data_IF_046419955025
#
_entry.id   IF_046419955025
#
_cell.length_a   1.000
_cell.length_b   1.000
_cell.length_c   1.000
_cell.angle_alpha   90.00
_cell.angle_beta   90.00
_cell.angle_gamma   90.00
#
_symmetry.space_group_name_H-M   'P 1'
#
loop_
_entity.id
_entity.type
_entity.pdbx_description
1 polymer ?
#
# COMPACT_ATOMS: atom_id res chain seq x y z
N UNK A 1 12.71 1.09 -9.61
CA UNK A 1 11.96 0.11 -9.63
C UNK A 1 10.24 0.75 -9.08
N UNK A 2 9.35 0.34 -9.18
CA UNK A 2 8.26 1.05 -8.45
C UNK A 2 7.48 0.39 -7.33
N UNK A 3 7.63 0.64 -6.12
CA UNK A 3 7.66 0.26 -4.96
C UNK A 3 6.43 1.03 -4.86
N UNK A 4 5.09 0.34 -4.29
CA UNK A 4 3.68 0.51 -3.51
C UNK A 4 3.80 -0.04 -2.10
N UNK A 5 3.23 0.54 -1.47
CA UNK A 5 2.96 0.52 0.16
C UNK A 5 1.94 0.34 -0.09
N UNK A 6 0.95 -0.41 0.32
CA UNK A 6 -0.70 -0.61 0.89
C UNK A 6 -1.09 -0.56 1.93
N UNK A 7 -1.65 0.33 2.61
CA UNK A 7 -2.60 -0.03 4.29
C UNK A 7 -3.85 0.26 4.37
N UNK A 8 -4.15 0.07 5.38
CA UNK A 8 -5.72 0.48 5.86
C UNK A 8 -5.50 0.91 6.62
N UNK A 9 -7.06 1.19 7.55
CA UNK A 9 -7.53 1.64 8.95
C UNK A 9 -6.64 2.64 9.46
N UNK A 10 -5.39 2.69 10.00
CA UNK A 10 -4.70 3.80 10.83
C UNK A 10 -3.87 4.08 9.93
N UNK A 11 -3.11 3.03 8.98
CA UNK A 11 -1.76 3.28 8.45
C UNK A 11 -0.45 3.05 9.33
N UNK A 12 -0.73 2.39 10.75
CA UNK A 12 -0.22 2.30 11.48
C UNK A 12 1.56 1.50 10.62
N UNK A 13 0.65 0.44 9.70
CA UNK A 13 2.05 -0.29 9.53
C UNK A 13 2.59 -0.10 8.13
N UNK A 14 2.19 0.68 7.37
CA UNK A 14 2.17 1.46 6.35
C UNK A 14 3.07 2.85 6.41
N UNK A 15 2.78 3.12 7.51
CA UNK A 15 3.91 4.34 7.97
C UNK A 15 4.86 3.56 8.40
N UNK A 16 5.48 2.87 9.19
CA UNK A 16 6.75 1.73 9.62
C UNK A 16 7.15 1.75 8.51
N UNK A 17 6.76 1.11 7.16
CA UNK A 17 7.51 0.65 6.24
C UNK A 17 7.71 1.31 5.42
N UNK A 18 7.29 2.97 5.03
CA UNK A 18 7.55 4.26 4.24
C UNK A 18 9.01 4.90 4.97
N UNK A 19 8.91 4.29 6.77
CA UNK A 19 9.28 5.47 7.58
C UNK A 19 11.02 4.44 7.45
N UNK A 20 11.33 3.16 7.48
CA UNK A 20 12.17 2.12 7.45
C UNK A 20 12.70 2.14 5.63
N UNK A 21 12.07 1.99 4.65
CA UNK A 21 12.17 2.13 3.63
C UNK A 21 13.14 3.34 2.98
N UNK A 22 12.41 4.81 3.55
CA UNK A 22 13.27 6.19 3.63
C UNK A 22 14.26 6.16 3.60
N UNK A 23 14.99 5.50 5.03
CA UNK A 23 16.42 5.57 5.50
C UNK A 23 17.29 4.29 4.68
N UNK A 24 16.82 3.19 4.36
CA UNK A 24 17.18 2.19 3.97
C UNK A 24 17.66 2.71 2.38
N UNK A 25 16.76 3.55 1.39
CA UNK A 25 16.83 3.40 0.35
C UNK A 25 16.34 4.85 -0.17
N UNK A 26 17.11 5.48 0.35
CA UNK A 26 16.58 7.34 0.66
C UNK A 26 16.22 8.08 -0.60
N UNK A 27 16.95 7.32 -1.85
CA UNK A 27 16.79 8.30 -3.28
C UNK A 27 15.98 6.86 -4.24
N UNK A 28 15.23 5.84 -3.41
CA UNK A 28 14.24 5.46 -3.75
C UNK A 28 12.52 5.90 -3.67
N UNK A 29 12.24 6.58 -5.02
CA UNK A 29 9.99 6.86 -5.07
C UNK A 29 9.73 5.61 -4.18
N UNK A 30 8.72 6.21 -3.62
CA UNK A 30 7.77 5.30 -2.78
C UNK A 30 6.52 5.63 -3.24
N UNK A 31 5.53 4.93 -3.62
CA UNK A 31 3.88 5.34 -3.87
C UNK A 31 3.54 4.56 -2.63
N UNK A 32 2.49 5.20 -2.33
CA UNK A 32 1.93 4.73 -0.83
C UNK A 32 0.08 5.24 -1.25
N UNK A 33 -0.42 3.94 -1.14
CA UNK A 33 -1.94 3.73 -1.13
C UNK A 33 -2.69 3.81 -0.04
N UNK A 34 -3.32 4.42 0.41
CA UNK A 34 -4.11 4.07 1.69
C UNK A 34 -5.68 3.52 1.01
N UNK A 35 -6.31 2.65 1.73
CA UNK A 35 -7.89 2.33 1.86
C UNK A 35 -8.27 3.55 1.78
N UNK A 36 -8.29 4.44 2.95
CA UNK A 36 -8.99 5.58 3.34
C UNK A 36 -7.97 6.87 3.33
N UNK A 37 -8.48 8.16 4.28
CA UNK A 37 -7.55 9.12 3.81
C UNK A 37 -6.54 9.26 4.96
N UNK A 38 -6.61 8.54 5.99
CA UNK A 38 -6.23 8.63 7.54
C UNK A 38 -4.85 7.81 7.21
N UNK A 39 -5.16 6.60 6.67
CA UNK A 39 -4.02 5.74 6.11
C UNK A 39 -3.13 6.22 5.14
N UNK A 40 -4.01 7.07 4.38
CA UNK A 40 -2.64 7.58 3.11
C UNK A 40 -2.35 9.28 3.69
N UNK A 41 -2.45 9.40 4.91
CA UNK A 41 -1.81 10.80 5.49
C UNK A 41 -0.75 10.65 6.39
N UNK A 42 -0.80 9.40 6.92
CA UNK A 42 -0.24 8.86 8.04
C UNK A 42 1.41 8.22 7.00
N UNK A 43 0.90 7.43 5.56
CA UNK A 43 2.22 7.40 4.99
C UNK A 43 2.64 8.69 4.32
N UNK A 44 2.10 9.88 3.98
CA UNK A 44 2.79 10.52 3.30
C UNK A 44 3.31 11.56 4.42
N UNK A 45 3.74 12.06 5.66
CA UNK A 45 4.10 12.35 6.27
C UNK A 45 5.04 11.62 7.10
N UNK A 46 4.77 10.10 6.63
CA UNK A 46 6.45 9.70 6.65
C UNK A 46 7.69 9.50 5.93
N UNK A 47 6.85 10.22 4.97
CA UNK A 47 8.08 10.69 3.50
C UNK A 47 7.63 10.00 2.33
N UNK A 48 6.03 9.08 1.98
CA UNK A 48 6.12 8.37 0.74
C UNK A 48 6.18 9.92 -0.45
N UNK A 49 6.19 9.37 -1.65
CA UNK A 49 6.55 10.58 -2.50
C UNK A 49 5.61 11.09 -3.34
N UNK A 50 4.49 9.33 -3.83
CA UNK A 50 3.20 9.68 -4.22
C UNK A 50 2.24 9.23 -3.20
N UNK A 51 1.01 9.47 -3.57
CA UNK A 51 0.30 8.87 -2.61
C UNK A 51 -1.04 8.96 -3.15
N UNK A 52 -1.88 8.27 -2.98
CA UNK A 52 -3.39 8.04 -3.83
C UNK A 52 -4.04 7.22 -2.50
N UNK A 53 -5.73 7.52 -2.87
CA UNK A 53 -6.43 6.59 -1.62
C UNK A 53 -8.12 6.20 -2.50
N UNK A 54 -7.78 4.68 -1.64
CA UNK A 54 -9.34 3.89 -2.40
C UNK A 54 -9.04 3.56 -3.30
N UNK A 55 -10.53 2.30 -3.21
CA UNK A 55 -10.11 1.21 -4.20
C UNK A 55 -9.36 1.11 -5.74
N UNK A 56 -9.83 2.02 -6.48
CA UNK A 56 -9.43 1.92 -7.58
C UNK A 56 -7.83 2.49 -7.42
N UNK A 57 -7.52 3.74 -6.30
CA UNK A 57 -6.06 3.73 -6.58
C UNK A 57 -5.50 2.48 -6.47
N UNK A 58 -5.88 1.41 -5.55
CA UNK A 58 -5.29 0.42 -4.97
C UNK A 58 -4.94 -0.34 -6.56
N UNK A 59 -6.27 -0.44 -6.70
CA UNK A 59 -6.29 -1.66 -8.17
C UNK A 59 -5.29 -0.56 -9.44
N UNK A 60 -5.20 0.52 -9.72
CA UNK A 60 -3.98 1.19 -10.48
C UNK A 60 -2.54 0.62 -9.97
N UNK A 61 -2.52 0.80 -8.67
CA UNK A 61 -1.03 1.07 -8.71
C UNK A 61 -0.40 -0.17 -8.28
N UNK A 62 -1.28 -1.09 -7.87
CA UNK A 62 -1.10 -2.75 -7.66
C UNK A 62 -0.87 -3.20 -9.24
N UNK A 63 -1.47 -2.72 -10.25
CA UNK A 63 -0.96 -3.12 -11.28
C UNK A 63 0.47 -2.87 -12.26
N UNK A 64 0.94 -1.69 -11.75
CA UNK A 64 1.76 -1.03 -12.41
C UNK A 64 3.08 -1.06 -11.25
N UNK A 65 2.65 -2.20 -10.00
CA UNK A 65 4.05 -2.20 -9.02
C UNK A 65 5.12 -3.34 -9.58
N UNK A 66 6.17 -3.06 -9.05
CA UNK A 66 7.51 -4.06 -9.52
C UNK A 66 7.52 -4.47 -8.21
N UNK A 67 6.98 -4.52 -6.82
CA UNK A 67 7.20 -4.53 -5.62
C UNK A 67 6.04 -3.86 -4.78
N UNK A 68 5.23 -4.89 -4.13
CA UNK A 68 4.25 -4.35 -2.91
C UNK A 68 4.70 -4.84 -1.42
N UNK A 69 4.29 -3.74 -0.76
CA UNK A 69 4.73 -3.80 0.62
C UNK A 69 3.49 -4.06 1.20
N UNK A 70 2.62 -4.66 2.14
CA UNK A 70 1.50 -4.63 2.47
C UNK A 70 1.10 -5.64 3.90
N UNK A 71 -0.05 -4.77 4.29
CA UNK A 71 -0.32 -6.48 5.70
C UNK A 71 -0.74 -7.13 5.02
N UNK A 72 -1.02 -8.38 5.36
CA UNK A 72 -1.62 -9.61 4.88
C UNK A 72 -3.14 -9.58 4.43
N UNK A 73 -3.71 -8.42 5.02
CA UNK A 73 -5.38 -8.47 5.11
C UNK A 73 -5.93 -7.86 3.85
N UNK A 74 -4.56 -7.51 2.89
CA UNK A 74 -4.92 -6.74 1.56
C UNK A 74 -4.99 -7.56 0.51
N UNK A 75 -5.05 -9.18 0.96
CA UNK A 75 -5.38 -9.93 0.15
C UNK A 75 -6.32 -10.92 0.22
N UNK A 76 -6.65 -10.52 1.93
CA UNK A 76 -8.23 -11.38 1.66
C UNK A 76 -9.57 -10.10 2.10
N UNK A 77 -10.38 -10.74 1.14
CA UNK A 77 -11.57 -9.91 0.78
C UNK A 77 -12.51 -10.11 2.13
N UNK A 78 -12.77 -8.44 2.38
CA UNK A 78 -13.93 -8.11 3.43
C UNK A 78 -12.64 -7.84 5.01
N UNK A 79 -11.69 -8.23 4.61
CA UNK A 79 -10.64 -8.30 6.00
C UNK A 79 -10.84 -6.70 6.77
N UNK A 80 -10.51 -6.69 8.07
CA UNK A 80 -10.30 -5.23 8.24
C UNK A 80 -12.02 -4.19 8.74
N UNK A 81 -12.85 -5.60 9.06
CA UNK A 81 -14.43 -5.20 8.95
C UNK A 81 -14.66 -4.43 7.72
N UNK A 82 -14.38 -4.79 6.49
CA UNK A 82 -14.99 -4.41 5.27
C UNK A 82 -14.30 -3.47 4.62
N UNK A 83 -13.27 -3.27 5.18
CA UNK A 83 -12.06 -1.76 4.32
C UNK A 83 -11.75 -2.81 3.23
N UNK A 84 -11.39 -3.57 3.01
CA UNK A 84 -10.60 -4.65 2.32
C UNK A 84 -11.87 -4.86 1.10
N UNK A 85 -11.72 -4.49 0.07
CA UNK A 85 -12.95 -4.81 -0.62
C UNK A 85 -12.48 -6.29 -1.71
N UNK A 86 -13.24 -6.79 -2.03
CA UNK A 86 -13.00 -7.63 -3.38
C UNK A 86 -12.18 -7.43 -4.64
N UNK A 87 -12.43 -6.42 -5.02
CA UNK A 87 -11.60 -5.69 -5.83
C UNK A 87 -10.11 -5.30 -5.79
N UNK A 88 -10.06 -4.81 -4.53
CA UNK A 88 -8.55 -4.55 -4.14
C UNK A 88 -8.01 -5.49 -4.00
N UNK A 89 -8.78 -6.87 -3.27
CA UNK A 89 -7.79 -8.09 -2.56
C UNK A 89 -7.59 -8.64 -3.99
N UNK A 90 -8.34 -8.75 -4.96
CA UNK A 90 -8.16 -9.40 -6.30
C UNK A 90 -6.78 -8.44 -7.33
N UNK A 91 -6.81 -7.21 -6.98
CA UNK A 91 -5.32 -6.80 -7.55
C UNK A 91 -4.18 -6.63 -6.82
N UNK A 92 -4.27 -7.03 -6.30
CA UNK A 92 -3.28 -7.34 -5.44
C UNK A 92 -2.72 -8.71 -5.33
N UNK A 93 -3.49 -9.13 -5.67
CA UNK A 93 -3.36 -11.17 -5.98
C UNK A 93 -3.03 -10.92 -7.04
N UNK A 94 -3.70 -10.70 -8.06
CA UNK A 94 -3.46 -10.71 -9.30
C UNK A 94 -1.95 -9.73 -9.84
N UNK A 95 -1.63 -9.22 -9.36
CA UNK A 95 -0.18 -8.05 -9.19
C UNK A 95 0.35 -9.13 -9.78
N UNK A 96 1.74 -9.12 -11.05
CA UNK A 96 2.99 -9.45 -11.14
C UNK A 96 4.03 -8.82 -10.44
N UNK A 97 3.73 -8.16 -9.69
CA UNK A 97 4.80 -7.63 -8.55
C UNK A 97 4.93 -8.53 -7.54
N UNK A 98 6.37 -8.49 -7.56
CA UNK A 98 6.99 -9.25 -5.59
C UNK A 98 6.35 -8.71 -4.83
N UNK A 99 5.54 -9.43 -3.91
CA UNK A 99 4.42 -9.17 -2.42
C UNK A 99 5.31 -9.39 -1.45
N UNK A 100 5.28 -8.71 -0.75
CA UNK A 100 5.99 -8.93 0.92
C UNK A 100 4.72 -8.76 1.35
N UNK A 101 4.22 -9.77 2.31
CA UNK A 101 2.68 -9.79 3.01
C UNK A 101 3.17 -9.61 4.60
N UNK A 102 2.99 -8.73 5.16
CA UNK A 102 3.30 -8.89 6.93
C UNK A 102 1.93 -8.84 7.48
#
# INVERSE_FOLDING_TARGET
>A
MKIVILDAQGGGMGRQLVEGLKKALPNQPLIAVGTNALATAAMLRAGADQVATGENAVVVCAGMADLILCPIGMVLCDAMLGEVTANMALAVGRSRAHKILL
#
